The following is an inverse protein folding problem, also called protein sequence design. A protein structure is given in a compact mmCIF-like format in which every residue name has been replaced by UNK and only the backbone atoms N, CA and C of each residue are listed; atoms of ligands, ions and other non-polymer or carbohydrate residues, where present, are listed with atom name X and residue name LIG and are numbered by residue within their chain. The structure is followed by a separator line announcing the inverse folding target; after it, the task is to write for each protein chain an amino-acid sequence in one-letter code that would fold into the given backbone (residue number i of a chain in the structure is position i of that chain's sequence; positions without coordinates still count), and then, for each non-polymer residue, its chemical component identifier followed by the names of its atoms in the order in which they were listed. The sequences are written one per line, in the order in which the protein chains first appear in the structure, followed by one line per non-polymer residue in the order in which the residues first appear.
data_IF_895534584074
#
_entry.id   IF_895534584074
#
_cell.length_a   1.000
_cell.length_b   1.000
_cell.length_c   1.000
_cell.angle_alpha   90.00
_cell.angle_beta   90.00
_cell.angle_gamma   90.00
#
_symmetry.space_group_name_H-M   'P 1'
#
loop_
_entity.id
_entity.type
_entity.pdbx_description
1 polymer ?
#
# COMPACT_ATOMS: atom_id res chain seq x y z
N UNK A 1 -32.45 28.59 7.40
CA UNK A 1 -31.88 27.34 6.93
C UNK A 1 -30.17 27.05 6.86
N UNK A 2 -29.90 27.93 6.24
CA UNK A 2 -28.56 28.31 6.65
C UNK A 2 -27.69 27.95 8.18
N UNK A 3 -28.40 28.30 9.61
CA UNK A 3 -28.07 28.41 10.86
C UNK A 3 -27.95 27.05 11.59
N UNK A 4 -29.22 25.93 10.90
CA UNK A 4 -29.21 24.59 10.82
C UNK A 4 -28.14 24.04 9.95
N UNK A 5 -27.44 23.86 8.84
CA UNK A 5 -26.68 24.25 8.41
C UNK A 5 -24.82 23.95 8.96
N UNK A 6 -25.12 25.02 9.82
CA UNK A 6 -23.69 25.83 10.52
C UNK A 6 -23.49 24.88 11.65
N UNK A 7 -25.03 24.73 12.27
CA UNK A 7 -24.82 24.45 13.59
C UNK A 7 -24.51 22.00 13.12
N UNK A 8 -25.27 22.04 12.36
CA UNK A 8 -24.66 20.16 11.90
C UNK A 8 -23.70 20.29 11.93
N UNK A 9 -22.47 21.02 11.04
CA UNK A 9 -21.46 21.45 10.68
C UNK A 9 -20.43 21.42 11.74
N UNK A 10 -21.02 21.87 12.47
CA UNK A 10 -20.08 22.25 13.70
C UNK A 10 -20.14 21.24 14.50
N UNK A 11 -21.25 20.28 14.74
CA UNK A 11 -21.51 18.89 15.13
C UNK A 11 -21.05 18.01 14.70
N UNK A 12 -20.46 17.74 13.76
CA UNK A 12 -19.63 16.67 12.73
C UNK A 12 -17.97 17.21 13.30
N UNK A 13 -17.56 18.20 13.38
CA UNK A 13 -16.14 18.80 13.74
C UNK A 13 -15.68 18.74 15.35
N UNK A 14 -16.84 17.93 16.12
CA UNK A 14 -16.26 17.68 17.42
C UNK A 14 -16.06 16.10 17.83
N UNK A 15 -15.62 15.20 16.54
CA UNK A 15 -15.37 14.30 16.39
C UNK A 15 -14.22 14.17 17.43
N UNK A 16 -13.98 13.53 18.32
CA UNK A 16 -12.96 13.46 19.52
C UNK A 16 -11.51 13.31 19.07
N UNK A 17 -10.07 14.13 18.81
CA UNK A 17 -9.07 13.55 18.16
C UNK A 17 -8.38 13.04 19.32
N UNK A 18 -8.58 11.69 18.92
CA UNK A 18 -7.52 10.84 20.24
C UNK A 18 -6.24 11.10 19.30
N UNK A 19 -5.23 11.83 20.16
CA UNK A 19 -3.71 12.39 19.72
C UNK A 19 -3.05 10.64 19.59
N UNK A 20 -2.78 10.39 18.63
CA UNK A 20 -2.02 8.98 18.40
C UNK A 20 -0.68 9.25 18.61
N UNK A 21 -0.33 8.24 19.78
CA UNK A 21 1.26 8.70 20.35
C UNK A 21 1.68 7.94 18.95
N UNK A 22 2.66 9.24 18.92
CA UNK A 22 3.28 8.45 17.82
C UNK A 22 4.42 7.92 17.66
N UNK A 23 5.00 6.86 16.66
CA UNK A 23 5.97 6.14 16.08
C UNK A 23 5.16 4.29 16.14
N UNK A 24 3.86 3.75 16.18
CA UNK A 24 3.42 3.16 16.44
C UNK A 24 2.60 2.58 15.08
N UNK A 25 3.27 3.04 13.96
CA UNK A 25 2.58 2.43 12.39
C UNK A 25 2.50 1.51 11.92
N UNK A 26 1.63 0.19 12.28
CA UNK A 26 1.51 -1.20 11.62
C UNK A 26 2.10 -1.02 10.33
N UNK A 27 2.64 -2.27 9.99
CA UNK A 27 2.58 -2.61 8.67
C UNK A 27 3.68 -1.42 7.77
N UNK A 28 4.53 -1.04 8.43
CA UNK A 28 5.25 0.03 7.61
C UNK A 28 5.49 0.02 6.29
N UNK A 29 6.23 -1.76 5.94
CA UNK A 29 6.74 -2.30 4.47
C UNK A 29 5.70 -1.32 3.18
N UNK A 30 4.85 -1.40 3.45
CA UNK A 30 3.34 -0.62 2.42
C UNK A 30 3.76 0.60 1.91
N UNK A 31 4.69 1.36 2.98
CA UNK A 31 5.38 2.70 2.80
C UNK A 31 6.61 2.67 1.53
N UNK A 32 7.08 1.50 1.39
CA UNK A 32 8.65 1.05 0.70
C UNK A 32 7.45 1.36 -1.23
N UNK A 33 9.13 2.07 -1.67
CA UNK A 33 8.66 2.12 -3.39
C UNK A 33 8.12 1.00 -3.36
N UNK A 34 6.57 0.89 -4.58
CA UNK A 34 6.77 -0.66 -5.12
C UNK A 34 7.38 -0.65 -5.99
N UNK A 35 7.92 0.23 -7.12
CA UNK A 35 8.69 0.46 -8.06
C UNK A 35 10.38 0.74 -8.22
N UNK A 36 10.89 0.52 -8.96
CA UNK A 36 12.65 1.41 -9.07
C UNK A 36 12.23 2.73 -9.56
N UNK A 37 10.82 2.85 -10.61
CA UNK A 37 10.64 4.10 -10.70
C UNK A 37 10.27 5.32 -9.87
N UNK A 38 9.26 4.74 -8.95
CA UNK A 38 8.93 5.23 -7.93
C UNK A 38 9.84 5.91 -6.98
N UNK A 39 10.74 4.64 -6.53
CA UNK A 39 12.10 5.03 -5.83
C UNK A 39 13.12 6.24 -6.49
N UNK A 40 13.15 6.28 -7.62
CA UNK A 40 13.78 7.44 -8.41
C UNK A 40 13.00 8.84 -8.41
N UNK A 41 11.47 8.43 -8.08
CA UNK A 41 11.11 10.13 -7.93
C UNK A 41 10.47 10.26 -6.29
N UNK A 42 11.20 9.76 -5.57
CA UNK A 42 11.52 9.85 -4.28
C UNK A 42 10.60 9.12 -3.24
N UNK A 43 10.00 8.13 -3.28
CA UNK A 43 9.15 7.08 -3.04
C UNK A 43 7.74 6.90 -3.34
N UNK A 44 7.15 7.21 -2.43
CA UNK A 44 5.19 7.26 -2.07
C UNK A 44 4.78 8.16 -3.39
N UNK A 45 4.44 8.55 -4.48
CA UNK A 45 3.98 9.09 -5.12
C UNK A 45 2.42 8.83 -5.49
N UNK A 46 1.89 10.13 -5.36
CA UNK A 46 0.20 9.43 -5.52
C UNK A 46 -0.64 10.18 -6.09
N UNK A 47 0.02 10.97 -7.01
CA UNK A 47 -0.13 11.85 -8.03
C UNK A 47 -0.18 11.71 -9.55
N UNK A 48 0.73 11.09 -9.45
CA UNK A 48 1.37 10.61 -11.03
C UNK A 48 0.46 9.61 -11.86
N UNK A 49 -0.14 9.88 -12.81
CA UNK A 49 -1.28 9.24 -13.44
C UNK A 49 -0.57 8.75 -14.56
N UNK A 50 -0.19 7.38 -15.10
CA UNK A 50 0.72 7.06 -16.27
C UNK A 50 0.25 5.90 -16.55
N UNK A 51 1.02 4.85 -17.20
CA UNK A 51 0.84 3.57 -17.28
C UNK A 51 1.56 2.86 -16.32
N UNK A 52 2.42 3.60 -15.48
CA UNK A 52 3.00 2.32 -14.39
C UNK A 52 1.41 1.89 -13.43
N UNK A 53 1.46 0.46 -13.17
CA UNK A 53 0.27 -0.16 -12.86
C UNK A 53 0.25 -0.24 -11.73
N UNK A 54 2.24 -0.19 -10.57
CA UNK A 54 2.47 0.13 -9.50
C UNK A 54 1.79 1.92 -8.82
N UNK A 55 1.22 2.07 -9.49
CA UNK A 55 0.83 3.65 -8.76
C UNK A 55 -0.44 2.86 -7.72
N UNK A 56 -0.92 2.36 -8.37
CA UNK A 56 -2.65 1.82 -7.94
C UNK A 56 -2.26 1.05 -6.65
N UNK A 57 -1.55 0.85 -5.89
CA UNK A 57 -0.71 0.84 -4.84
C UNK A 57 -0.80 1.60 -3.39
N UNK A 58 -1.07 2.62 -3.99
CA UNK A 58 -0.92 4.13 -3.32
C UNK A 58 -2.06 4.68 -3.45
N UNK A 59 -2.64 5.00 -5.08
CA UNK A 59 -3.68 6.00 -5.07
C UNK A 59 -4.40 5.06 -5.98
N UNK A 60 -5.68 4.31 -5.49
CA UNK A 60 -6.22 3.36 -6.72
C UNK A 60 -7.39 4.46 -8.11
N UNK A 61 -7.63 5.90 -7.18
CA UNK A 61 -8.12 6.89 -8.73
C UNK A 61 -7.05 7.46 -9.77
N UNK A 62 -5.68 6.41 -9.26
CA UNK A 62 -4.53 6.52 -10.98
C UNK A 62 -4.88 5.40 -11.72
N UNK A 63 -5.50 4.18 -11.14
CA UNK A 63 -5.33 2.94 -12.35
C UNK A 63 -6.21 4.26 -13.64
N UNK A 64 -6.06 3.71 -15.39
CA UNK A 64 -6.52 4.26 -16.32
C UNK A 64 -6.57 3.18 -16.95
N UNK A 65 -7.18 3.20 -18.28
CA UNK A 65 -6.82 2.51 -19.37
C UNK A 65 -5.69 2.36 -20.04
N UNK A 66 -4.52 2.92 -19.76
CA UNK A 66 -2.87 3.01 -20.14
C UNK A 66 -2.49 1.90 -19.35
N UNK A 67 -3.20 1.38 -18.63
CA UNK A 67 -2.47 0.27 -17.63
C UNK A 67 -3.33 -1.34 -18.08
N UNK A 68 -3.58 -0.89 -19.05
CA UNK A 68 -4.58 -2.53 -19.96
C UNK A 68 -3.68 -3.26 -20.25
N UNK A 69 -4.10 -4.53 -19.63
CA UNK A 69 -3.13 -5.65 -19.87
C UNK A 69 -1.91 -5.86 -19.32
N UNK A 70 -1.29 -4.54 -18.48
CA UNK A 70 0.01 -4.70 -18.41
C UNK A 70 0.17 -5.42 -16.42
N UNK A 71 1.40 -6.34 -16.89
CA UNK A 71 1.83 -6.76 -15.98
C UNK A 71 3.47 -5.86 -15.42
N UNK A 72 3.47 -6.06 -14.24
CA UNK A 72 4.68 -5.47 -13.08
C UNK A 72 5.44 -6.51 -12.73
N UNK A 73 6.64 -6.22 -12.50
CA UNK A 73 6.97 -7.21 -11.66
C UNK A 73 8.19 -6.38 -11.08
N UNK A 74 8.60 -6.54 -9.57
CA UNK A 74 9.76 -5.96 -9.36
C UNK A 74 10.36 -6.42 -8.21
N UNK A 75 12.01 -6.39 -7.76
CA UNK A 75 12.52 -7.01 -6.87
C UNK A 75 13.91 -5.67 -6.90
N UNK A 76 13.86 -5.71 -5.45
CA UNK A 76 15.18 -5.08 -4.68
C UNK A 76 15.70 -5.67 -3.25
N UNK A 77 17.04 -5.49 -3.49
CA UNK A 77 17.58 -5.77 -2.46
C UNK A 77 18.30 -4.18 -1.52
N UNK A 78 17.67 -4.61 -0.19
CA UNK A 78 17.71 -3.29 0.78
C UNK A 78 19.22 -3.25 1.78
N UNK A 79 19.37 -2.41 2.47
CA UNK A 79 20.34 -2.95 3.35
C UNK A 79 20.32 -4.09 4.40
N UNK A 80 21.60 -5.08 5.09
CA UNK A 80 21.34 -6.31 5.06
C UNK A 80 21.33 -7.06 4.09
N UNK A 81 20.35 -8.52 4.47
CA UNK A 81 19.69 -9.36 4.20
C UNK A 81 17.95 -8.96 3.82
N UNK A 82 18.00 -7.46 3.91
CA UNK A 82 16.27 -7.11 3.39
C UNK A 82 16.34 -7.62 2.02
N UNK A 83 15.14 -7.92 1.44
CA UNK A 83 14.68 -7.95 0.20
C UNK A 83 13.48 -8.08 -0.03
N UNK A 84 12.79 -7.25 -1.30
CA UNK A 84 11.57 -6.86 -1.23
C UNK A 84 10.92 -7.24 -2.90
N UNK A 85 9.65 -7.61 -2.86
CA UNK A 85 9.55 -8.34 -4.30
C UNK A 85 7.86 -7.12 -4.13
N UNK A 86 7.20 -6.90 -5.33
CA UNK A 86 6.51 -6.54 -5.98
C UNK A 86 6.05 -6.85 -7.51
N UNK A 87 4.41 -7.32 -7.60
CA UNK A 87 4.25 -7.58 -8.53
C UNK A 87 2.43 -7.33 -8.92
N UNK A 88 2.12 -6.71 -9.89
CA UNK A 88 1.20 -6.08 -10.35
C UNK A 88 0.45 -5.86 -11.49
N UNK A 89 -0.87 -6.46 -12.00
CA UNK A 89 -1.51 -6.24 -13.18
C UNK A 89 -2.67 -5.61 -13.07
N UNK A 90 -2.99 -5.26 -14.56
CA UNK A 90 -4.52 -4.01 -14.42
C UNK A 90 -5.11 -4.40 -15.61
N UNK A 91 -6.43 -4.32 -15.54
CA UNK A 91 -7.23 -5.19 -16.70
C UNK A 91 -8.57 -3.94 -16.33
N UNK A 92 -8.41 -3.34 -17.92
CA UNK A 92 -9.50 -2.55 -17.89
C UNK A 92 -10.53 -3.40 -19.00
N UNK A 93 -11.80 -3.47 -18.18
CA UNK A 93 -13.16 -4.13 -18.59
C UNK A 93 -13.76 -2.87 -19.51
N UNK A 94 -14.10 -1.78 -19.33
CA UNK A 94 -14.35 -0.74 -20.39
C UNK A 94 -13.50 0.57 -20.30
N UNK A 95 -13.35 0.36 -21.81
CA UNK A 95 -11.78 1.68 -21.88
C UNK A 95 -11.59 2.31 -21.46
N UNK A 96 -13.12 3.14 -21.15
CA UNK A 96 -12.95 4.92 -20.48
C UNK A 96 -13.78 4.64 -19.50
N UNK A 97 -14.13 4.04 -18.90
CA UNK A 97 -15.04 3.57 -17.66
C UNK A 97 -14.34 2.85 -16.48
N UNK A 98 -13.71 1.46 -16.58
CA UNK A 98 -13.48 1.17 -15.74
C UNK A 98 -12.35 -0.12 -15.82
N UNK A 99 -11.33 0.28 -14.63
CA UNK A 99 -10.31 -0.68 -14.65
C UNK A 99 -10.09 -1.31 -13.16
N UNK A 100 -9.72 -2.76 -13.44
CA UNK A 100 -9.65 -3.03 -12.29
C UNK A 100 -8.23 -3.09 -12.32
N UNK A 101 -7.37 -3.48 -10.84
CA UNK A 101 -6.43 -3.71 -10.56
C UNK A 101 -6.09 -4.65 -9.71
N UNK A 102 -4.71 -5.38 -9.55
CA UNK A 102 -4.78 -6.70 -8.66
C UNK A 102 -2.99 -6.78 -8.30
N UNK A 103 -2.74 -6.42 -7.21
CA UNK A 103 -1.22 -6.68 -6.61
C UNK A 103 -0.73 -7.62 -5.81
N UNK A 104 0.70 -7.64 -5.62
CA UNK A 104 0.87 -8.53 -4.50
C UNK A 104 2.48 -7.52 -3.94
N UNK A 105 2.31 -7.32 -2.71
CA UNK A 105 3.73 -6.73 -2.11
C UNK A 105 4.19 -7.64 -0.95
N UNK A 106 5.15 -7.58 -0.89
CA UNK A 106 6.23 -8.77 0.05
C UNK A 106 7.66 -8.49 0.11
N UNK A 107 8.56 -8.62 1.62
CA UNK A 107 8.98 -8.23 2.18
C UNK A 107 10.23 -9.11 2.70
N UNK A 108 11.24 -9.41 2.86
CA UNK A 108 11.38 -10.51 4.07
C UNK A 108 12.66 -9.62 4.58
N UNK A 109 12.88 -9.70 6.07
CA UNK A 109 13.92 -9.16 6.80
C UNK A 109 15.14 -9.93 6.63
N UNK A 110 15.26 -10.72 6.09
CA UNK A 110 16.57 -12.01 6.35
C UNK A 110 16.70 -12.73 7.75
N UNK A 111 17.45 -13.00 8.32
CA UNK A 111 17.97 -14.01 9.16
C UNK A 111 18.29 -12.94 10.52
N UNK A 112 17.80 -13.32 11.56
CA UNK A 112 18.38 -12.45 12.86
C UNK A 112 18.76 -13.41 13.97
N UNK A 113 20.03 -12.85 14.60
CA UNK A 113 21.02 -13.51 15.39
C UNK A 113 20.20 -13.64 16.10
N UNK A 114 19.33 -14.64 17.18
CA UNK A 114 18.74 -14.61 18.71
C UNK A 114 19.53 -14.96 19.10
N UNK A 115 19.81 -13.76 20.46
CA UNK A 115 20.55 -13.73 21.70
C UNK A 115 19.75 -13.75 22.94
N UNK A 116 19.92 -14.27 24.18
CA UNK A 116 19.13 -14.11 25.33
C UNK A 116 19.44 -13.07 26.04
N UNK A 117 19.40 -12.73 27.16
CA UNK A 117 19.97 -11.82 28.35
C UNK A 117 21.22 -11.62 28.55
N UNK A 118 21.79 -12.55 28.43
CA UNK A 118 23.07 -12.76 28.87
C UNK A 118 24.04 -12.41 27.72
N UNK A 119 23.56 -12.28 26.36
CA UNK A 119 23.90 -12.21 25.44
C UNK A 119 24.98 -13.59 24.52
N UNK A 120 24.22 -15.06 25.21
CA UNK A 120 24.99 -16.21 24.56
C UNK A 120 24.15 -15.83 23.16
N UNK A 121 24.26 -16.52 21.92
CA UNK A 121 23.28 -17.17 21.36
C UNK A 121 22.34 -17.91 21.49
N UNK A 122 21.29 -17.90 20.50
CA UNK A 122 19.78 -18.56 20.72
C UNK A 122 19.70 -19.14 19.10
N UNK A 123 18.53 -19.56 19.04
CA UNK A 123 17.57 -19.97 17.54
C UNK A 123 17.64 -18.91 16.96
N UNK A 124 18.13 -18.67 15.35
CA UNK A 124 18.08 -17.49 14.41
C UNK A 124 16.67 -17.48 14.88
N UNK A 125 15.81 -16.35 14.13
CA UNK A 125 14.84 -15.87 13.65
C UNK A 125 14.84 -15.25 12.24
N UNK A 126 13.55 -15.39 11.77
CA UNK A 126 13.18 -14.53 10.38
C UNK A 126 11.95 -14.04 10.61
N UNK A 127 11.77 -13.13 9.42
CA UNK A 127 10.80 -11.76 9.57
C UNK A 127 10.22 -11.56 7.89
N UNK A 128 8.95 -11.94 7.33
CA UNK A 128 8.75 -11.61 6.76
C UNK A 128 6.77 -10.67 6.37
N UNK A 129 6.70 -10.17 5.56
CA UNK A 129 5.71 -9.79 5.55
C UNK A 129 4.79 -9.40 4.05
N UNK A 130 3.46 -9.47 3.97
CA UNK A 130 2.93 -9.77 2.81
C UNK A 130 2.00 -9.22 2.78
N UNK A 131 1.53 -8.46 1.11
CA UNK A 131 0.51 -7.53 1.06
C UNK A 131 -0.41 -7.95 -0.30
N UNK A 132 -1.36 -8.43 -0.16
CA UNK A 132 -2.40 -8.77 -1.49
C UNK A 132 -3.47 -7.39 -1.64
N UNK A 133 -3.56 -6.61 -2.82
CA UNK A 133 -3.98 -5.33 -3.21
C UNK A 133 -4.94 -6.17 -4.17
N UNK A 134 -6.39 -5.38 -4.74
CA UNK A 134 -7.61 -5.63 -5.37
C UNK A 134 -7.83 -4.13 -5.25
N UNK A 135 -7.61 -3.70 -6.24
CA UNK A 135 -7.94 -1.63 -6.51
C UNK A 135 -9.02 -2.01 -7.97
N UNK A 136 -10.08 -1.02 -7.48
CA UNK A 136 -10.77 -0.58 -8.79
C UNK A 136 -10.83 0.88 -8.72
N UNK A 137 -11.18 1.23 -10.59
CA UNK A 137 -11.29 2.50 -10.82
C UNK A 137 -12.24 2.86 -11.79
N UNK A 138 -12.95 3.88 -11.16
CA UNK A 138 -13.87 4.57 -12.26
C UNK A 138 -13.69 5.57 -12.78
N UNK A 139 -13.72 5.85 -14.07
CA UNK A 139 -13.76 7.34 -14.92
C UNK A 139 -15.08 8.00 -15.01
N UNK A 140 -15.34 8.78 -14.29
CA UNK A 140 -16.36 9.57 -14.44
C UNK A 140 -17.00 10.29 -15.68
N UNK A 141 -18.16 9.84 -16.54
CA UNK A 141 -18.32 10.51 -17.98
C UNK A 141 -18.30 12.01 -17.66
N UNK A 142 -17.58 12.71 -18.94
CA UNK A 142 -17.74 13.82 -18.69
C UNK A 142 -17.16 14.66 -17.48
N UNK A 143 -16.60 13.90 -16.89
CA UNK A 143 -15.59 15.26 -16.10
C UNK A 143 -14.16 14.53 -16.00
N UNK A 144 -13.29 15.62 -15.44
CA UNK A 144 -12.02 14.99 -15.67
C UNK A 144 -11.40 14.12 -14.11
N UNK A 145 -12.63 13.97 -13.14
CA UNK A 145 -12.46 13.10 -12.13
C UNK A 145 -12.38 11.53 -12.55
N UNK A 146 -11.71 10.66 -11.91
CA UNK A 146 -10.90 9.89 -11.35
C UNK A 146 -11.69 9.37 -10.01
N UNK A 147 -12.36 8.61 -9.32
CA UNK A 147 -12.75 7.41 -8.22
C UNK A 147 -12.13 6.41 -8.17
N UNK A 148 -11.45 5.89 -6.98
CA UNK A 148 -10.79 4.53 -6.86
C UNK A 148 -10.97 3.82 -5.60
N UNK A 149 -11.62 2.82 -5.27
CA UNK A 149 -11.03 1.86 -4.29
C UNK A 149 -10.20 0.88 -4.06
N UNK A 150 -9.43 0.51 -3.22
CA UNK A 150 -8.46 -0.17 -3.26
C UNK A 150 -8.77 -1.52 -2.14
N UNK A 151 -8.62 -2.40 -1.78
CA UNK A 151 -9.05 -3.45 -0.87
C UNK A 151 -7.08 -4.06 -0.43
N UNK A 152 -7.21 -4.44 0.78
CA UNK A 152 -5.61 -4.65 0.79
C UNK A 152 -5.84 -5.94 2.20
N UNK A 153 -5.34 -7.19 1.70
CA UNK A 153 -4.79 -7.89 2.76
C UNK A 153 -3.83 -8.17 3.32
N UNK A 154 -3.37 -8.25 4.35
CA UNK A 154 -1.62 -8.45 5.16
C UNK A 154 -1.94 -9.84 5.74
N UNK A 155 -0.62 -10.03 5.31
CA UNK A 155 0.04 -10.74 6.38
C UNK A 155 1.18 -10.64 6.95
N UNK A 156 1.54 -10.58 8.40
CA UNK A 156 2.85 -10.24 8.91
C UNK A 156 3.24 -11.35 9.57
N UNK A 157 4.25 -12.07 9.64
CA UNK A 157 4.93 -13.08 10.49
C UNK A 157 6.31 -12.33 10.85
N UNK A 158 6.67 -12.56 12.80
CA UNK A 158 7.77 -12.19 12.66
C UNK A 158 8.31 -13.37 13.61
N UNK A 159 9.11 -14.13 13.80
CA UNK A 159 9.41 -15.30 14.94
C UNK A 159 8.49 -16.05 14.90
N UNK A 160 8.09 -16.74 15.94
CA UNK A 160 6.57 -17.09 16.15
C UNK A 160 5.35 -15.87 16.31
N UNK A 161 5.27 -15.28 16.06
CA UNK A 161 4.06 -14.24 15.99
C UNK A 161 3.34 -13.71 14.32
N UNK A 162 2.34 -14.43 14.44
CA UNK A 162 1.76 -13.79 12.80
C UNK A 162 0.00 -12.89 13.63
N UNK A 163 0.65 -11.58 12.71
CA UNK A 163 -0.49 -10.55 11.94
C UNK A 163 -1.26 -10.59 11.47
N UNK A 164 -2.30 -10.37 11.33
CA UNK A 164 -3.44 -10.46 9.64
C UNK A 164 -4.04 -8.71 9.91
N UNK A 165 -4.17 -8.16 9.07
CA UNK A 165 -4.54 -6.49 8.94
C UNK A 165 -5.43 -6.88 7.72
N UNK A 166 -6.20 -5.78 7.51
CA UNK A 166 -7.28 -5.60 6.48
C UNK A 166 -7.81 -4.00 6.25
#
# INVERSE_FOLDING_TARGET
MLRKLVFLLAFLLSASVFSQIGGRAVYQFLNLAQSPRQAALGGKTVTVVDYDVNQAFYNPATINEKMHNRLSANYGSYYGEVSYGTAAYAYTYDRHLQTFHAGISYINYGTFEGRDELGNLTSDFTGSEAALSVGYAYNIPWTDMFVGANAKLISSTLESYNSFGA
#
